data_IF_306079264659
#
_entry.id   IF_306079264659
#
_cell.length_a   1.000
_cell.length_b   1.000
_cell.length_c   1.000
_cell.angle_alpha   90.00
_cell.angle_beta   90.00
_cell.angle_gamma   90.00
#
_symmetry.space_group_name_H-M   'P 1'
#
loop_
_entity.id
_entity.type
_entity.pdbx_description
1 polymer ?
#
# COMPACT_ATOMS: atom_id res chain seq x y z
N UNK A 1 36.03 63.46 16.98
CA UNK A 1 36.56 62.75 15.23
C UNK A 1 37.86 62.44 15.28
N UNK A 2 37.73 60.92 15.99
CA UNK A 2 37.04 59.51 15.17
C UNK A 2 36.76 58.37 15.53
N UNK A 3 35.06 57.94 15.57
CA UNK A 3 34.71 56.82 16.15
C UNK A 3 35.42 55.63 15.18
N UNK A 4 36.10 54.39 15.38
CA UNK A 4 36.51 53.35 14.46
C UNK A 4 35.41 51.95 15.24
N UNK A 5 34.47 51.78 15.30
CA UNK A 5 33.76 50.53 15.90
C UNK A 5 34.31 49.63 14.72
N UNK A 6 34.63 48.06 14.85
CA UNK A 6 34.72 47.23 13.40
C UNK A 6 33.78 46.26 14.22
N UNK A 7 33.03 46.12 13.55
CA UNK A 7 32.00 44.79 13.61
C UNK A 7 32.23 43.42 13.51
N UNK A 8 32.48 42.73 14.37
CA UNK A 8 32.50 41.20 14.10
C UNK A 8 31.44 40.25 13.53
N UNK A 9 31.14 40.07 12.13
CA UNK A 9 30.40 39.30 11.46
C UNK A 9 30.23 38.17 12.21
N UNK A 10 29.03 37.73 13.00
CA UNK A 10 28.99 36.30 13.10
C UNK A 10 28.61 35.28 11.63
N UNK A 11 29.09 34.77 11.64
CA UNK A 11 28.34 33.70 10.41
C UNK A 11 27.96 32.68 11.18
N UNK A 12 26.04 32.58 11.34
CA UNK A 12 25.42 31.47 11.19
C UNK A 12 25.70 30.65 10.60
N UNK A 13 25.68 29.41 11.70
CA UNK A 13 25.78 27.92 11.22
C UNK A 13 24.78 27.54 10.81
N UNK A 14 24.46 27.92 9.36
CA UNK A 14 23.29 27.01 9.10
C UNK A 14 22.50 25.76 9.42
N UNK A 15 21.98 25.41 10.64
CA UNK A 15 21.51 24.08 11.04
C UNK A 15 20.89 23.53 9.96
N UNK A 16 21.51 22.89 9.64
CA UNK A 16 20.65 21.82 8.70
C UNK A 16 19.76 20.93 9.39
N UNK A 17 18.37 21.42 9.56
CA UNK A 17 17.76 20.24 9.73
C UNK A 17 16.96 18.93 9.18
N UNK A 18 17.57 18.19 9.14
CA UNK A 18 17.36 16.82 8.31
C UNK A 18 16.20 16.49 9.33
N UNK A 19 15.27 16.70 8.37
CA UNK A 19 13.85 16.10 8.71
C UNK A 19 13.90 14.57 9.00
N UNK A 20 14.03 13.89 9.86
CA UNK A 20 13.91 12.43 10.05
C UNK A 20 12.86 12.27 9.76
N UNK A 21 12.33 12.38 8.84
CA UNK A 21 10.87 12.14 8.39
C UNK A 21 10.44 10.69 9.22
N UNK A 22 10.05 10.40 10.03
CA UNK A 22 9.72 9.53 11.22
C UNK A 22 8.64 8.20 9.85
N UNK A 23 10.00 7.16 9.27
CA UNK A 23 9.64 6.21 8.19
C UNK A 23 8.05 5.78 8.83
N UNK A 24 7.41 6.45 7.57
CA UNK A 24 5.71 6.05 8.38
C UNK A 24 5.56 4.53 7.35
N UNK A 25 5.82 4.18 6.58
CA UNK A 25 6.31 3.07 5.62
C UNK A 25 6.65 2.07 6.40
N UNK A 26 6.45 0.52 6.85
CA UNK A 26 7.70 -0.33 6.92
C UNK A 26 7.35 -1.47 5.94
N UNK A 27 6.70 -0.79 4.93
CA UNK A 27 6.33 -1.88 3.52
C UNK A 27 6.53 -0.97 2.44
N UNK A 28 7.41 -1.29 1.48
CA UNK A 28 7.02 -1.06 0.09
C UNK A 28 5.77 -1.19 -0.69
N UNK A 29 5.27 -2.47 -0.57
CA UNK A 29 4.58 -2.89 -1.28
C UNK A 29 3.50 -4.04 -0.17
N UNK A 30 2.43 -3.51 -0.10
CA UNK A 30 1.17 -4.36 0.20
C UNK A 30 0.69 -5.31 -0.98
N UNK A 31 0.50 -6.74 -1.03
CA UNK A 31 0.27 -7.51 -2.18
C UNK A 31 -0.85 -7.99 -1.71
N UNK A 32 -2.74 -7.41 -2.15
CA UNK A 32 -3.34 -8.48 -2.21
C UNK A 32 -3.90 -9.51 -3.22
N UNK A 33 -4.88 -10.50 -3.12
CA UNK A 33 -4.34 -11.35 -4.27
C UNK A 33 -6.04 -12.19 -3.54
N UNK A 34 -6.24 -13.53 -4.54
CA UNK A 34 -7.31 -14.66 -4.22
C UNK A 34 -5.88 -15.59 -4.09
N UNK A 35 -5.78 -16.53 -2.66
CA UNK A 35 -5.02 -17.58 -2.70
C UNK A 35 -5.18 -18.43 -3.52
N UNK A 36 -6.26 -18.77 -4.02
CA UNK A 36 -6.12 -20.19 -4.87
C UNK A 36 -5.61 -19.65 -6.53
N UNK A 37 -5.58 -18.63 -6.56
CA UNK A 37 -4.71 -18.69 -7.64
C UNK A 37 -3.50 -18.03 -7.90
N UNK A 38 -2.66 -18.55 -6.98
CA UNK A 38 -1.27 -18.63 -6.50
C UNK A 38 -0.41 -18.09 -7.75
N UNK A 39 -0.49 -19.43 -9.30
CA UNK A 39 0.61 -18.89 -10.16
C UNK A 39 1.18 -18.14 -10.40
N UNK A 40 0.62 -17.22 -10.56
CA UNK A 40 0.85 -15.45 -10.84
C UNK A 40 1.57 -15.13 -9.59
N UNK A 41 0.52 -14.69 -8.82
CA UNK A 41 1.06 -13.95 -7.49
C UNK A 41 2.34 -14.73 -7.07
N UNK A 42 2.60 -15.86 -6.94
CA UNK A 42 4.03 -16.29 -6.64
C UNK A 42 4.93 -15.92 -7.46
N UNK A 43 5.02 -16.20 -8.32
CA UNK A 43 5.62 -15.44 -9.25
C UNK A 43 6.12 -14.02 -9.27
N UNK A 44 4.70 -12.99 -8.91
CA UNK A 44 5.08 -11.84 -8.77
C UNK A 44 5.67 -11.83 -7.17
N UNK A 45 5.48 -12.63 -6.58
CA UNK A 45 6.01 -12.28 -5.25
C UNK A 45 7.79 -12.20 -5.04
N UNK A 46 7.66 -13.53 -5.79
CA UNK A 46 9.84 -13.78 -6.19
C UNK A 46 10.18 -12.66 -6.49
N UNK A 47 9.48 -11.99 -7.83
CA UNK A 47 10.31 -11.15 -8.94
C UNK A 47 10.14 -10.12 -7.63
N UNK A 48 9.72 -9.33 -6.85
CA UNK A 48 9.45 -8.15 -5.99
C UNK A 48 10.59 -8.52 -5.38
N UNK A 49 10.81 -9.81 -4.27
CA UNK A 49 11.58 -10.15 -3.68
C UNK A 49 12.98 -10.02 -4.23
N UNK A 50 13.26 -10.96 -5.45
CA UNK A 50 14.35 -10.54 -5.91
C UNK A 50 15.05 -9.39 -6.60
N UNK A 51 14.37 -8.23 -6.84
CA UNK A 51 14.42 -6.84 -6.86
C UNK A 51 14.27 -6.23 -5.55
N UNK A 52 14.76 -6.62 -4.71
CA UNK A 52 14.96 -5.95 -3.28
C UNK A 52 13.87 -5.20 -2.47
N UNK A 53 12.82 -5.61 -3.25
CA UNK A 53 11.44 -4.34 -3.08
C UNK A 53 10.36 -5.43 -1.43
N UNK A 54 10.83 -4.49 -0.37
CA UNK A 54 9.63 -4.81 0.82
C UNK A 54 8.53 -4.71 0.86
N UNK A 55 7.96 -5.71 0.30
CA UNK A 55 6.82 -6.42 0.22
C UNK A 55 6.24 -7.43 1.16
N UNK A 56 5.41 -6.65 1.88
CA UNK A 56 3.68 -7.78 2.41
C UNK A 56 3.21 -8.19 1.84
N UNK A 57 2.95 -9.91 1.72
CA UNK A 57 2.11 -10.54 1.33
C UNK A 57 0.89 -11.54 2.12
N UNK A 58 -0.09 -10.80 1.82
CA UNK A 58 -1.38 -11.65 2.33
C UNK A 58 -1.08 -12.93 2.25
N UNK A 59 -0.88 -14.14 2.50
CA UNK A 59 -0.93 -15.41 2.68
C UNK A 59 -1.74 -16.07 3.48
N UNK A 60 -2.93 -15.21 3.62
CA UNK A 60 -3.96 -15.69 4.68
C UNK A 60 -3.09 -15.56 6.25
N UNK A 61 -3.14 -14.23 7.02
CA UNK A 61 -2.91 -14.30 7.78
C UNK A 61 -4.00 -15.29 9.05
N UNK A 62 -3.99 -16.16 9.77
CA UNK A 62 -4.59 -17.45 10.27
C UNK A 62 -5.83 -17.04 11.30
N UNK A 63 -7.23 -16.75 10.21
CA UNK A 63 -8.11 -16.37 10.39
C UNK A 63 -8.88 -15.93 12.17
N UNK A 64 -8.54 -15.07 12.65
CA UNK A 64 -9.13 -14.47 14.04
C UNK A 64 -9.05 -12.90 13.56
N UNK A 65 -10.36 -12.44 15.05
CA UNK A 65 -10.72 -11.46 15.22
C UNK A 65 -9.69 -9.95 15.62
N UNK A 66 -8.44 -10.43 16.12
CA UNK A 66 -6.73 -9.74 16.39
C UNK A 66 -6.24 -9.60 14.94
N UNK A 67 -6.76 -10.14 13.68
CA UNK A 67 -5.86 -10.11 12.87
C UNK A 67 -5.95 -8.86 11.52
N UNK A 68 -7.91 -8.73 11.83
CA UNK A 68 -8.07 -7.52 11.53
C UNK A 68 -7.50 -5.84 11.10
N UNK A 69 -7.37 -6.10 13.06
CA UNK A 69 -6.41 -4.22 13.09
C UNK A 69 -5.03 -4.63 12.78
N UNK A 70 -4.51 -6.12 12.88
CA UNK A 70 -2.65 -5.83 12.46
C UNK A 70 -3.09 -5.94 10.73
N UNK A 71 -3.57 -6.62 10.03
CA UNK A 71 -4.01 -6.35 8.20
C UNK A 71 -4.22 -4.71 8.14
N UNK A 72 -5.04 -4.44 8.45
CA UNK A 72 -5.52 -2.61 8.25
C UNK A 72 -4.02 -1.84 8.99
N UNK A 73 -3.46 -1.98 9.47
CA UNK A 73 -1.89 -1.45 10.46
C UNK A 73 -1.23 -2.16 8.99
N UNK A 74 -1.17 -2.94 8.48
CA UNK A 74 -0.09 -3.33 7.46
C UNK A 74 0.14 -2.71 6.24
N UNK A 75 -1.43 -2.15 5.56
CA UNK A 75 -1.73 -1.63 4.59
C UNK A 75 -1.45 0.01 5.01
N UNK A 76 -2.26 0.38 6.04
CA UNK A 76 -1.80 1.94 6.52
C UNK A 76 -0.51 2.44 6.50
N UNK A 77 0.75 0.88 6.53
CA UNK A 77 2.33 0.95 7.20
C UNK A 77 2.75 0.75 5.61
N UNK A 78 2.41 0.60 4.36
CA UNK A 78 2.40 0.15 2.68
C UNK A 78 2.57 1.72 1.61
N UNK A 79 3.35 2.32 0.97
CA UNK A 79 3.99 2.91 0.34
C UNK A 79 2.70 2.61 -0.87
N UNK A 80 2.45 1.33 -1.51
CA UNK A 80 1.80 0.93 -2.63
C UNK A 80 0.92 0.08 -2.15
N UNK A 81 -0.02 -0.43 -2.47
CA UNK A 81 -1.13 -1.65 -2.38
C UNK A 81 -1.25 -2.06 -3.84
N UNK A 82 -0.91 -3.42 -4.11
CA UNK A 82 -0.58 -3.89 -5.54
C UNK A 82 -2.32 -4.60 -5.04
N UNK A 83 -3.02 -4.77 -6.20
CA UNK A 83 -4.36 -5.51 -5.92
C UNK A 83 -4.36 -6.32 -7.07
N UNK A 84 -3.87 -7.51 -7.06
CA UNK A 84 -3.93 -8.65 -8.14
C UNK A 84 -6.07 -9.26 -8.36
N UNK A 85 -6.47 -8.53 -9.46
CA UNK A 85 -8.24 -8.62 -9.26
C UNK A 85 -8.06 -10.28 -10.87
N UNK A 86 -8.35 -11.33 -9.82
CA UNK A 86 -8.25 -12.64 -10.57
C UNK A 86 -9.81 -12.93 -10.70
N UNK A 87 -10.54 -14.04 -11.44
CA UNK A 87 -11.30 -14.26 -11.31
C UNK A 87 -12.49 -14.93 -10.23
N UNK A 88 -11.59 -15.26 -9.23
CA UNK A 88 -12.49 -16.07 -8.11
C UNK A 88 -11.81 -14.75 -7.13
N UNK A 89 -11.24 -13.35 -7.00
CA UNK A 89 -10.84 -12.26 -6.37
C UNK A 89 -12.54 -12.37 -5.53
N UNK A 90 -13.58 -12.12 -6.71
CA UNK A 90 -14.88 -11.51 -5.91
C UNK A 90 -15.62 -12.47 -4.83
N UNK A 91 -14.84 -13.68 -5.14
CA UNK A 91 -15.94 -14.96 -3.91
C UNK A 91 -15.36 -14.52 -2.97
N UNK A 92 -13.89 -13.85 -2.58
CA UNK A 92 -13.39 -14.20 -1.57
C UNK A 92 -13.86 -13.07 -0.43
N UNK A 93 -14.70 -13.16 0.80
CA UNK A 93 -15.45 -11.50 1.63
C UNK A 93 -13.78 -11.24 2.34
N UNK A 94 -12.86 -12.05 2.29
CA UNK A 94 -11.40 -11.34 3.07
C UNK A 94 -11.25 -10.40 1.50
N UNK A 95 -10.98 -10.92 0.57
CA UNK A 95 -10.32 -10.02 -0.36
C UNK A 95 -11.01 -8.65 -0.87
N UNK A 96 -12.29 -8.73 -0.56
CA UNK A 96 -13.48 -7.65 -0.80
C UNK A 96 -13.06 -6.80 0.69
N UNK A 97 -12.57 -6.97 1.72
CA UNK A 97 -12.64 -6.33 2.60
C UNK A 97 -11.15 -5.82 2.65
N UNK A 98 -10.30 -6.48 2.54
CA UNK A 98 -9.23 -5.91 1.86
C UNK A 98 -9.08 -4.73 1.09
N UNK A 99 -9.54 -5.28 -0.15
CA UNK A 99 -9.60 -3.66 -0.95
C UNK A 99 -10.35 -3.01 -0.29
N UNK A 100 -11.68 -2.64 0.06
CA UNK A 100 -12.45 -1.52 1.11
C UNK A 100 -11.48 -1.25 2.27
N UNK A 101 -10.72 -1.63 2.67
CA UNK A 101 -9.38 -1.16 3.67
C UNK A 101 -8.80 -0.46 2.82
N UNK A 102 -7.86 -0.86 2.01
CA UNK A 102 -6.96 -0.07 0.79
C UNK A 102 -7.55 0.96 0.39
N UNK A 103 -9.41 1.38 0.25
CA UNK A 103 -9.69 2.48 -0.72
C UNK A 103 -10.27 3.09 0.68
N UNK A 104 -10.41 2.74 1.33
CA UNK A 104 -10.41 3.73 2.93
C UNK A 104 -9.20 4.22 3.58
N UNK A 105 -8.11 3.59 3.26
CA UNK A 105 -6.79 3.92 3.18
C UNK A 105 -6.25 4.68 1.92
N UNK A 106 -6.42 5.12 0.87
CA UNK A 106 -6.47 5.73 -0.49
C UNK A 106 -6.76 7.00 -0.12
N UNK A 107 -8.51 7.06 0.74
CA UNK A 107 -8.99 8.68 0.68
C UNK A 107 -8.52 9.08 2.27
N UNK A 108 -8.19 8.39 2.85
CA UNK A 108 -8.31 8.96 4.67
C UNK A 108 -6.42 9.22 4.58
N UNK A 109 -5.93 8.64 3.80
CA UNK A 109 -4.20 9.17 4.05
C UNK A 109 -3.73 9.46 2.84
N UNK A 110 -3.13 10.84 3.02
CA UNK A 110 -1.92 11.26 1.57
C UNK A 110 -0.94 10.23 1.25
N UNK A 111 -0.92 9.36 0.20
CA UNK A 111 0.61 9.19 -0.47
C UNK A 111 0.28 7.41 -0.79
N UNK A 112 -1.11 7.13 -0.38
CA UNK A 112 -0.39 5.88 -0.70
C UNK A 112 -1.32 5.44 -2.29
N UNK A 113 -0.20 4.81 -3.08
CA UNK A 113 -0.85 4.24 -4.23
C UNK A 113 -1.29 3.05 -4.60
N UNK A 114 -2.35 3.15 -5.34
CA UNK A 114 -2.86 1.87 -5.11
C UNK A 114 -2.91 1.54 -7.10
N UNK A 115 -2.14 0.35 -7.24
CA UNK A 115 -1.66 -0.41 -8.60
C UNK A 115 -2.93 -1.41 -8.74
N UNK A 116 -4.03 -1.61 -9.49
CA UNK A 116 -4.58 -2.56 -10.28
C UNK A 116 -3.78 -3.77 -11.20
N UNK A 117 -4.06 -4.65 -11.00
CA UNK A 117 -3.26 -5.96 -11.98
C UNK A 117 -4.58 -6.72 -12.08
N UNK A 118 -4.93 -6.53 -13.72
CA UNK A 118 -6.16 -7.45 -14.13
C UNK A 118 -5.69 -9.27 -15.04
N UNK A 119 -5.68 -10.01 -14.08
CA UNK A 119 -5.52 -11.51 -14.14
C UNK A 119 -6.56 -12.48 -14.76
N UNK A 120 -6.42 -12.37 -15.94
CA UNK A 120 -7.62 -12.98 -16.72
C UNK A 120 -9.42 -13.25 -16.50
N UNK A 121 -8.88 -11.34 -16.17
CA UNK A 121 -10.11 -11.18 -15.90
C UNK A 121 -10.31 -9.94 -16.70
N UNK A 122 -11.77 -9.20 -17.62
CA UNK A 122 -11.84 -8.01 -18.50
C UNK A 122 -11.83 -6.76 -17.03
N UNK A 123 -10.97 -5.99 -17.54
CA UNK A 123 -11.00 -4.94 -16.50
C UNK A 123 -12.54 -3.64 -16.62
N UNK A 124 -13.15 -4.15 -17.77
CA UNK A 124 -14.72 -3.63 -17.58
C UNK A 124 -15.70 -4.24 -16.54
N UNK A 125 -15.13 -5.65 -16.25
CA UNK A 125 -15.78 -6.49 -15.41
C UNK A 125 -15.92 -6.12 -13.98
N UNK A 126 -14.54 -5.65 -13.60
CA UNK A 126 -13.98 -5.15 -11.90
C UNK A 126 -14.61 -3.65 -12.11
N UNK A 127 -15.26 -2.51 -12.92
CA UNK A 127 -15.15 -1.42 -12.92
C UNK A 127 -16.59 -1.02 -13.05
N UNK A 128 -17.03 -1.83 -13.78
CA UNK A 128 -18.87 -2.43 -13.82
C UNK A 128 -19.70 -2.71 -12.82
N UNK A 129 -18.72 -4.01 -12.21
CA UNK A 129 -18.96 -4.79 -11.23
C UNK A 129 -20.00 -5.68 -11.97
N UNK A 130 -19.69 -6.08 -13.06
CA UNK A 130 -20.11 -6.83 -14.08
C UNK A 130 -19.78 -8.55 -14.00
N UNK A 131 -20.42 -9.63 -14.77
CA UNK A 131 -19.78 -10.86 -14.91
C UNK A 131 -19.28 -11.32 -13.24
N UNK A 132 -18.19 -12.22 -13.02
CA UNK A 132 -17.70 -12.81 -11.65
C UNK A 132 -17.83 -11.32 -10.52
N UNK A 133 -17.73 -10.12 -10.68
CA UNK A 133 -17.83 -8.76 -9.74
C UNK A 133 -19.10 -8.23 -9.95
N UNK A 134 -20.22 -8.99 -10.03
CA UNK A 134 -21.87 -8.27 -10.01
C UNK A 134 -21.89 -8.57 -8.92
N UNK A 135 -22.72 -7.82 -8.49
CA UNK A 135 -23.57 -7.30 -6.80
C UNK A 135 -22.64 -7.59 -5.54
N UNK A 136 -21.48 -7.18 -5.71
CA UNK A 136 -19.87 -7.52 -4.75
C UNK A 136 -19.65 -5.91 -3.53
N UNK A 137 -19.87 -4.83 -4.71
CA UNK A 137 -20.31 -3.47 -3.37
C UNK A 137 -21.99 -3.33 -3.55
N UNK A 138 -22.93 -3.83 -2.58
CA UNK A 138 -24.15 -3.26 -2.30
C UNK A 138 -23.26 -2.29 -1.27
N UNK A 139 -23.99 -0.71 -2.12
CA UNK A 139 -23.25 0.66 -0.84
C UNK A 139 -24.17 0.38 0.11
#
# INVERSE_FOLDING_TARGET
>A
MDTSSSANGTAAAASSSSSRRSNRWMYEVFLSFRVDDTTFTDRLSIALRNAGINTFIDYQLKRGENIQSELGRKIERSRIAVVVFSKRYPESRWCLRELSKIMRCREDQEGIIVLPIFYDVDPSDVWKQSGGFAGILEA
#
